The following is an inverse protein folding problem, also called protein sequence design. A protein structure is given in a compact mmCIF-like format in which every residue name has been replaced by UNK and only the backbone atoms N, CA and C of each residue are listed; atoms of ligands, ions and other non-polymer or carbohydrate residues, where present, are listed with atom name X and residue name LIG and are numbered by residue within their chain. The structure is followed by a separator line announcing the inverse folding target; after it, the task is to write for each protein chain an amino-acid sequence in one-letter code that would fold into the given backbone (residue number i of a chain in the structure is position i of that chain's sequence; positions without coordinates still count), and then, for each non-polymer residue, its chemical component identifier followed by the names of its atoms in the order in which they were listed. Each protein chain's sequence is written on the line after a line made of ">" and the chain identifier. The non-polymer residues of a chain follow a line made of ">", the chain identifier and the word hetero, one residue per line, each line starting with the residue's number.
data_IF_321135963268
#
_entry.id   IF_321135963268
#
_cell.length_a   1.000
_cell.length_b   1.000
_cell.length_c   1.000
_cell.angle_alpha   90.00
_cell.angle_beta   90.00
_cell.angle_gamma   90.00
#
_symmetry.space_group_name_H-M   'P 1'
#
loop_
_entity.id
_entity.type
_entity.pdbx_description
1 polymer ?
#
# COMPACT_ATOMS: atom_id res chain seq x y z
N UNK A 1 -0.21 14.34 -11.75
CA UNK A 1 -0.43 14.13 -10.36
C UNK A 1 0.70 14.21 -9.46
N UNK A 2 2.12 13.41 -10.15
CA UNK A 2 2.89 13.80 -9.21
C UNK A 2 3.62 14.90 -9.10
N UNK A 3 3.51 15.60 -10.58
CA UNK A 3 4.35 16.89 -9.90
C UNK A 3 3.06 18.40 -9.06
N UNK A 4 2.04 17.58 -9.14
CA UNK A 4 1.02 18.52 -7.66
C UNK A 4 1.83 17.72 -6.21
N UNK A 5 2.00 16.53 -6.45
CA UNK A 5 2.23 15.97 -4.74
C UNK A 5 3.25 16.60 -4.50
N UNK A 6 4.66 16.78 -5.92
CA UNK A 6 6.07 17.28 -5.14
C UNK A 6 5.96 19.10 -4.81
N UNK A 7 4.68 19.67 -5.86
CA UNK A 7 4.48 21.06 -5.18
C UNK A 7 3.82 21.37 -3.58
N UNK A 8 3.14 19.89 -3.20
CA UNK A 8 2.80 19.48 -1.94
C UNK A 8 3.75 19.50 -0.86
N UNK A 9 4.69 19.49 -1.47
CA UNK A 9 5.69 18.73 -0.62
C UNK A 9 5.86 17.52 0.02
N UNK A 10 4.90 16.45 -1.17
CA UNK A 10 5.41 14.96 -0.70
C UNK A 10 6.70 14.75 -1.36
N UNK A 11 7.24 13.73 -0.65
CA UNK A 11 8.10 13.18 -0.71
C UNK A 11 8.88 11.40 -0.62
N UNK A 12 7.82 11.22 -1.08
CA UNK A 12 7.57 9.48 -0.76
C UNK A 12 6.51 9.23 -1.66
N UNK A 13 7.13 8.27 -2.86
CA UNK A 13 6.25 7.97 -3.81
C UNK A 13 6.35 6.62 -4.25
N UNK A 14 5.28 5.43 -3.81
CA UNK A 14 5.76 4.02 -4.28
C UNK A 14 5.03 4.12 -5.92
N UNK A 15 5.42 2.64 -6.53
CA UNK A 15 4.64 2.17 -7.19
C UNK A 15 4.76 0.66 -7.50
N UNK A 16 4.71 0.24 -8.34
CA UNK A 16 5.03 -1.46 -8.87
C UNK A 16 4.99 -1.69 -10.33
N UNK A 17 6.15 -2.73 -10.80
CA UNK A 17 6.17 -3.09 -11.86
C UNK A 17 4.74 -3.23 -12.37
N UNK A 18 4.00 -4.50 -11.90
CA UNK A 18 2.30 -4.50 -12.14
C UNK A 18 1.42 -3.41 -12.25
N UNK A 19 1.60 -2.27 -12.22
CA UNK A 19 0.57 -1.46 -12.35
C UNK A 19 0.83 -0.84 -14.06
N UNK A 20 -0.46 -1.08 -14.64
CA UNK A 20 0.00 -1.17 -15.95
C UNK A 20 1.09 -1.55 -16.93
N UNK A 21 1.87 -3.10 -16.45
CA UNK A 21 2.97 -3.49 -17.15
C UNK A 21 3.97 -2.68 -17.16
N UNK A 22 4.30 -1.70 -16.14
CA UNK A 22 5.57 -0.79 -16.14
C UNK A 22 4.82 0.19 -16.72
N UNK A 23 4.22 0.69 -16.85
CA UNK A 23 3.72 2.39 -17.66
C UNK A 23 3.68 3.05 -15.77
N UNK A 24 3.13 2.94 -15.38
CA UNK A 24 3.23 3.78 -13.79
C UNK A 24 4.45 3.94 -13.24
N UNK A 25 5.60 3.25 -13.24
CA UNK A 25 6.86 3.26 -13.25
C UNK A 25 7.64 4.34 -14.52
N UNK A 26 7.27 4.18 -15.92
CA UNK A 26 7.83 4.75 -16.31
C UNK A 26 7.48 6.08 -16.82
N UNK A 27 5.92 6.96 -16.14
CA UNK A 27 5.27 8.11 -15.85
C UNK A 27 5.86 8.53 -14.68
N UNK A 28 6.23 7.91 -13.92
CA UNK A 28 6.51 8.47 -12.59
C UNK A 28 8.22 9.05 -12.78
N UNK A 29 9.17 8.08 -13.49
CA UNK A 29 10.19 8.91 -14.05
C UNK A 29 10.28 9.61 -14.81
N UNK A 30 9.85 9.75 -15.27
CA UNK A 30 9.67 11.05 -16.24
C UNK A 30 9.03 12.05 -15.69
N UNK A 31 8.21 12.00 -14.67
CA UNK A 31 7.70 13.17 -13.62
C UNK A 31 9.28 13.39 -12.47
N UNK A 32 9.47 12.41 -12.22
CA UNK A 32 10.35 12.80 -11.18
C UNK A 32 11.81 13.10 -11.87
N UNK A 33 12.13 12.94 -12.86
CA UNK A 33 13.65 12.77 -13.78
C UNK A 33 14.15 14.41 -13.42
N UNK A 34 13.50 15.24 -13.61
CA UNK A 34 14.22 16.63 -13.54
C UNK A 34 13.73 17.50 -11.61
N UNK A 35 13.69 16.03 -11.00
CA UNK A 35 14.04 16.63 -9.58
C UNK A 35 15.24 16.21 -8.76
N UNK A 36 15.78 16.69 -8.06
CA UNK A 36 16.75 16.60 -7.46
C UNK A 36 16.96 14.77 -6.38
N UNK A 37 17.10 13.98 -6.88
CA UNK A 37 17.00 12.60 -6.77
C UNK A 37 17.51 12.27 -5.27
N UNK A 38 18.21 13.43 -4.51
CA UNK A 38 18.29 13.23 -2.88
C UNK A 38 17.13 14.06 -1.95
N UNK A 39 16.23 14.42 -2.67
CA UNK A 39 15.04 14.77 -1.98
C UNK A 39 13.84 14.10 -1.81
N UNK A 40 14.01 12.63 -2.68
CA UNK A 40 12.50 12.31 -2.45
C UNK A 40 12.94 10.19 -2.66
N UNK A 41 12.15 10.11 -1.59
CA UNK A 41 12.06 8.20 -1.97
C UNK A 41 11.49 7.95 -2.73
N UNK A 42 11.50 6.77 -3.64
CA UNK A 42 10.67 5.75 -4.40
C UNK A 42 10.87 4.69 -3.38
N UNK A 43 9.87 3.70 -3.50
CA UNK A 43 9.34 2.25 -3.44
C UNK A 43 8.93 2.11 -4.46
N UNK A 44 9.52 0.82 -4.96
CA UNK A 44 8.90 -0.21 -5.92
C UNK A 44 8.05 -1.63 -5.52
N UNK A 45 8.07 -2.76 -6.13
CA UNK A 45 7.75 -3.96 -5.86
C UNK A 45 8.44 -4.97 -6.57
N UNK A 46 8.34 -6.09 -6.29
CA UNK A 46 9.02 -7.60 -6.99
C UNK A 46 8.16 -8.87 -6.90
N UNK A 47 8.64 -9.13 -7.40
CA UNK A 47 7.65 -11.13 -7.11
C UNK A 47 6.33 -11.11 -8.67
N UNK A 48 6.34 -9.67 -9.24
CA UNK A 48 5.98 -9.36 -10.38
C UNK A 48 6.59 -9.15 -11.80
N UNK A 49 7.16 -9.61 -12.75
CA UNK A 49 8.08 -9.46 -13.87
C UNK A 49 7.26 -9.01 -14.82
N UNK A 50 7.80 -7.85 -15.27
CA UNK A 50 6.70 -7.77 -16.99
C UNK A 50 8.07 -8.10 -17.74
N UNK A 51 7.79 -8.39 -18.67
CA UNK A 51 8.42 -9.29 -20.02
C UNK A 51 8.55 -8.80 -21.05
N UNK A 52 9.66 -8.59 -21.91
CA UNK A 52 9.44 -7.72 -22.97
C UNK A 52 8.38 -8.23 -24.18
N UNK A 53 8.14 -9.71 -24.09
CA UNK A 53 7.24 -10.36 -24.92
C UNK A 53 5.37 -9.76 -24.62
N UNK A 54 5.54 -9.27 -25.69
CA UNK A 54 4.24 -8.80 -26.21
C UNK A 54 2.37 -9.71 -26.32
N UNK A 55 1.72 -9.61 -25.43
CA UNK A 55 0.45 -10.97 -25.74
C UNK A 55 -0.73 -9.78 -26.02
N UNK A 56 -1.42 -10.22 -26.56
CA UNK A 56 -3.07 -9.76 -26.63
C UNK A 56 -3.55 -9.17 -25.50
N UNK A 57 -3.78 -7.90 -25.10
CA UNK A 57 -4.40 -7.39 -23.71
C UNK A 57 -6.07 -7.97 -23.65
N UNK A 58 -6.54 -8.17 -25.07
CA UNK A 58 -8.23 -8.30 -24.57
C UNK A 58 -8.30 -9.67 -24.50
N UNK A 59 -7.30 -10.42 -24.65
CA UNK A 59 -6.92 -11.60 -24.07
C UNK A 59 -6.59 -12.04 -22.93
N UNK A 60 -5.83 -11.16 -22.01
CA UNK A 60 -5.07 -10.82 -20.80
C UNK A 60 -6.50 -11.07 -19.90
N UNK A 61 -6.36 -12.96 -19.16
CA UNK A 61 -7.11 -12.66 -17.68
C UNK A 61 -6.40 -12.22 -16.72
N UNK A 62 -6.91 -10.58 -16.18
CA UNK A 62 -6.44 -9.89 -14.56
C UNK A 62 -7.13 -10.35 -13.78
N UNK A 63 -7.94 -11.30 -13.74
CA UNK A 63 -8.72 -11.77 -12.68
C UNK A 63 -9.64 -10.78 -12.02
N UNK A 64 -10.64 -10.60 -11.18
CA UNK A 64 -11.57 -10.10 -10.92
C UNK A 64 -11.16 -8.74 -10.45
N UNK A 65 -9.89 -8.51 -10.03
CA UNK A 65 -8.61 -7.50 -9.64
C UNK A 65 -8.65 -6.59 -10.99
N UNK A 66 -8.37 -6.93 -11.95
CA UNK A 66 -7.50 -6.78 -13.01
C UNK A 66 -7.86 -5.58 -14.16
N UNK A 67 -9.01 -4.87 -13.69
CA UNK A 67 -9.79 -4.23 -14.87
C UNK A 67 -8.73 -3.03 -14.50
N UNK A 68 -8.52 -2.31 -12.94
CA UNK A 68 -7.63 -1.50 -12.31
C UNK A 68 -6.95 -1.01 -13.75
N UNK A 69 -6.11 -2.22 -14.54
CA UNK A 69 -5.10 -1.79 -15.24
C UNK A 69 -5.32 -1.58 -16.82
N UNK A 70 -6.47 -1.92 -17.26
CA UNK A 70 -6.62 -2.22 -18.65
C UNK A 70 -6.35 -1.28 -19.74
N UNK A 71 -5.67 0.18 -19.42
CA UNK A 71 -5.12 0.48 -20.47
C UNK A 71 -3.37 0.77 -20.20
N UNK A 72 -2.99 -1.00 -19.48
CA UNK A 72 -1.79 -0.73 -19.58
C UNK A 72 -0.70 -1.31 -20.34
N UNK A 73 0.61 -1.48 -20.72
CA UNK A 73 0.98 -1.53 -21.98
C UNK A 73 0.83 -3.31 -22.17
N UNK A 74 1.08 -3.79 -23.28
CA UNK A 74 0.61 -4.96 -23.61
C UNK A 74 1.54 -6.39 -23.59
N UNK A 75 3.13 -5.93 -22.43
CA UNK A 75 3.72 -6.56 -22.17
C UNK A 75 3.18 -8.00 -21.41
N UNK A 76 3.52 -8.87 -21.25
CA UNK A 76 3.38 -9.99 -20.68
C UNK A 76 3.55 -10.03 -19.10
N UNK A 77 3.06 -10.33 -17.95
CA UNK A 77 3.18 -10.21 -16.43
C UNK A 77 3.42 -12.14 -16.43
N UNK A 78 4.61 -12.16 -15.75
CA UNK A 78 4.79 -13.36 -14.89
C UNK A 78 4.93 -13.58 -13.14
N UNK A 79 5.16 -14.31 -12.52
CA UNK A 79 4.81 -14.38 -11.04
C UNK A 79 6.12 -14.82 -11.30
N UNK A 80 6.95 -14.82 -10.67
CA UNK A 80 8.50 -14.91 -10.33
C UNK A 80 9.49 -14.79 -9.42
N UNK A 81 9.51 -15.26 -7.65
CA UNK A 81 10.13 -15.20 -6.61
C UNK A 81 11.40 -15.04 -6.67
N UNK A 82 12.20 -16.04 -7.59
CA UNK A 82 13.42 -16.10 -7.48
C UNK A 82 14.06 -15.20 -7.11
N UNK A 83 15.05 -15.61 -6.57
CA UNK A 83 16.48 -14.54 -6.47
C UNK A 83 16.96 -13.83 -7.91
N UNK A 84 17.05 -14.57 -8.68
CA UNK A 84 17.48 -13.85 -10.33
C UNK A 84 16.45 -13.14 -10.83
N UNK A 85 15.32 -13.49 -10.65
CA UNK A 85 14.09 -13.03 -11.05
C UNK A 85 13.82 -11.51 -10.34
N UNK A 86 13.86 -11.47 -8.79
CA UNK A 86 14.11 -10.59 -8.12
C UNK A 86 15.10 -8.98 -8.55
N UNK A 87 16.25 -9.68 -8.93
CA UNK A 87 17.35 -8.50 -8.77
C UNK A 87 17.36 -8.41 -10.65
N UNK A 88 16.87 -8.88 -11.07
CA UNK A 88 16.17 -8.20 -12.88
C UNK A 88 14.92 -7.36 -12.69
N UNK A 89 14.21 -7.73 -11.92
CA UNK A 89 12.80 -6.49 -11.55
C UNK A 89 13.34 -5.44 -11.31
N UNK A 90 14.32 -5.47 -10.51
CA UNK A 90 14.71 -4.03 -9.69
C UNK A 90 15.71 -3.47 -10.98
N UNK A 91 16.26 -3.77 -11.18
CA UNK A 91 17.36 -3.25 -12.85
C UNK A 91 16.67 -3.01 -13.61
N UNK A 92 15.49 -3.46 -13.88
CA UNK A 92 14.28 -3.21 -15.00
C UNK A 92 13.32 -1.85 -14.23
N UNK A 93 13.18 -1.99 -12.83
CA UNK A 93 12.68 -0.79 -12.32
C UNK A 93 13.46 0.31 -12.20
N UNK A 94 14.63 0.33 -11.93
CA UNK A 94 15.47 1.43 -12.47
C UNK A 94 15.79 2.05 -13.79
N UNK A 95 15.69 1.25 -14.73
CA UNK A 95 15.29 2.05 -16.04
C UNK A 95 14.05 2.45 -16.52
N UNK A 96 12.76 2.07 -15.96
CA UNK A 96 11.39 1.84 -16.06
C UNK A 96 11.56 3.61 -15.54
N UNK A 97 11.97 3.75 -14.24
CA UNK A 97 11.88 4.92 -13.37
C UNK A 97 12.30 6.23 -13.36
N UNK A 98 13.83 5.73 -14.46
CA UNK A 98 15.06 6.50 -15.15
C UNK A 98 15.87 6.95 -13.52
N UNK A 99 15.96 6.34 -12.82
CA UNK A 99 16.98 6.49 -11.69
C UNK A 99 18.18 5.22 -11.00
N UNK A 100 19.16 5.52 -10.88
CA UNK A 100 19.87 4.88 -10.32
C UNK A 100 20.17 4.01 -9.20
N UNK A 101 18.87 4.48 -8.04
CA UNK A 101 18.45 4.01 -6.94
C UNK A 101 17.05 4.12 -6.59
N UNK A 102 16.76 2.63 -6.06
CA UNK A 102 15.54 2.37 -4.99
C UNK A 102 15.48 2.08 -3.46
N UNK A 103 14.95 2.96 -2.93
CA UNK A 103 15.41 2.86 -1.59
C UNK A 103 14.74 2.21 -1.08
N UNK A 104 13.04 1.80 -1.40
CA UNK A 104 12.41 0.57 -0.46
C UNK A 104 11.84 -0.37 -1.60
N UNK A 105 11.71 -1.48 -1.22
CA UNK A 105 11.72 -2.76 -2.21
C UNK A 105 10.52 -3.60 -1.64
N UNK A 106 9.46 -3.70 -1.83
CA UNK A 106 8.12 -4.33 -1.49
C UNK A 106 7.74 -6.22 -2.28
N UNK A 107 7.90 -7.24 -1.35
CA UNK A 107 7.57 -7.95 -2.39
C UNK A 107 5.86 -8.59 -2.21
N UNK A 108 5.70 -8.41 -4.24
CA UNK A 108 4.27 -8.04 -3.83
C UNK A 108 3.28 -9.50 -3.95
N UNK A 109 2.17 -9.21 -3.57
CA UNK A 109 0.33 -10.41 -3.54
C UNK A 109 1.18 -11.28 -3.03
N UNK A 110 2.06 -11.58 -1.99
CA UNK A 110 2.25 -13.52 -1.69
C UNK A 110 1.32 -13.63 -1.04
N UNK A 111 0.32 -13.76 -0.73
CA UNK A 111 -0.70 -13.94 0.07
C UNK A 111 -2.03 -14.46 -0.77
N UNK A 112 -2.91 -15.37 -0.03
CA UNK A 112 -4.25 -16.05 -0.07
C UNK A 112 -5.14 -15.61 -1.22
N UNK A 113 -5.22 -14.35 -1.40
CA UNK A 113 -6.28 -13.77 -2.23
C UNK A 113 -5.47 -13.46 -3.18
N UNK A 114 -4.47 -13.67 -3.64
CA UNK A 114 -3.89 -14.17 -5.19
C UNK A 114 -3.54 -15.36 -5.69
N UNK A 115 -3.44 -16.18 -4.77
CA UNK A 115 -2.69 -17.69 -5.01
C UNK A 115 -3.46 -18.50 -4.23
N UNK A 116 -4.54 -18.55 -3.37
CA UNK A 116 -5.62 -19.16 -2.80
C UNK A 116 -5.09 -19.94 -2.21
N UNK A 117 -5.15 -21.49 -2.40
CA UNK A 117 -4.33 -22.51 -1.44
C UNK A 117 -3.15 -22.71 -1.49
N UNK A 118 -2.98 -22.21 -2.74
CA UNK A 118 -1.07 -22.45 -3.12
C UNK A 118 -0.43 -21.24 -2.55
N UNK A 119 -0.75 -20.05 -1.91
CA UNK A 119 0.00 -19.22 -1.32
C UNK A 119 1.58 -18.94 -0.31
N UNK A 120 1.10 -20.47 0.79
CA UNK A 120 2.15 -20.73 1.69
C UNK A 120 3.39 -21.16 0.65
N UNK A 121 3.19 -22.48 -0.50
CA UNK A 121 4.03 -22.81 -1.99
C UNK A 121 4.61 -21.22 -1.92
N UNK A 122 4.33 -20.21 -2.60
CA UNK A 122 4.27 -19.16 -2.87
C UNK A 122 5.35 -18.34 -1.94
N UNK A 123 4.60 -18.24 -0.95
CA UNK A 123 5.63 -17.58 0.49
C UNK A 123 6.68 -18.20 0.50
N UNK A 124 6.89 -19.48 0.36
CA UNK A 124 8.44 -20.30 0.52
C UNK A 124 9.04 -20.09 -0.37
N UNK A 125 8.63 -20.21 -1.70
CA UNK A 125 9.55 -19.88 -2.91
C UNK A 125 10.28 -18.14 -2.79
N UNK A 126 9.12 -17.47 -2.10
CA UNK A 126 9.62 -15.85 -1.92
C UNK A 126 10.52 -15.86 -0.95
N UNK A 127 10.43 -16.58 0.11
CA UNK A 127 11.26 -16.71 1.31
C UNK A 127 12.73 -17.54 0.51
N UNK A 128 12.86 -18.28 -0.51
CA UNK A 128 14.07 -18.88 -0.58
C UNK A 128 14.93 -17.67 -1.44
N UNK A 129 13.99 -17.00 -2.43
CA UNK A 129 14.19 -16.23 -3.28
C UNK A 129 14.76 -14.56 -2.92
N UNK A 130 13.49 -14.24 -2.86
CA UNK A 130 12.78 -12.73 -3.10
C UNK A 130 13.56 -12.21 -1.76
N UNK A 131 12.95 -12.56 -0.42
CA UNK A 131 13.51 -12.42 0.69
C UNK A 131 15.60 -11.98 1.19
N UNK A 132 15.81 -12.88 0.77
CA UNK A 132 17.33 -13.48 1.38
C UNK A 132 18.09 -12.21 -0.07
N UNK A 133 17.34 -12.49 -1.39
CA UNK A 133 18.09 -11.17 -2.11
C UNK A 133 17.73 -9.51 -1.36
N UNK A 134 16.44 -9.44 -1.31
CA UNK A 134 16.46 -8.25 -0.61
C UNK A 134 16.98 -8.36 0.53
N UNK A 135 17.34 -8.69 1.26
CA UNK A 135 18.02 -8.76 3.03
C UNK A 135 19.38 -8.57 2.25
N UNK A 136 20.09 -9.24 1.41
CA UNK A 136 21.42 -9.03 1.23
C UNK A 136 21.53 -7.20 0.63
N UNK A 137 20.69 -6.91 -0.50
CA UNK A 137 20.90 -6.11 -0.92
C UNK A 137 20.80 -4.45 0.07
N UNK A 138 19.89 -4.92 1.15
CA UNK A 138 20.04 -3.94 2.20
C UNK A 138 20.80 -3.44 3.03
N UNK A 139 21.81 -4.91 3.23
CA UNK A 139 22.94 -4.85 4.06
C UNK A 139 24.15 -4.81 3.28
N UNK A 140 24.28 -4.41 2.19
CA UNK A 140 24.91 -3.86 0.82
C UNK A 140 25.24 -2.50 0.75
N UNK A 141 23.81 -2.07 1.56
CA UNK A 141 22.91 -0.36 1.08
C UNK A 141 22.57 0.26 -0.11
N UNK A 142 22.90 -1.06 -0.93
CA UNK A 142 21.92 -0.91 -2.60
C UNK A 142 20.41 -0.19 -2.32
N UNK A 143 19.86 -1.16 -1.34
CA UNK A 143 18.56 -0.83 -1.06
C UNK A 143 18.57 -0.25 0.91
N UNK A 144 17.80 0.57 1.16
CA UNK A 144 17.31 0.84 2.88
C UNK A 144 16.44 0.36 3.42
N UNK A 145 15.23 -0.45 2.44
CA UNK A 145 14.42 -1.21 3.61
C UNK A 145 13.60 -2.05 2.35
N UNK A 146 13.37 -3.33 3.23
CA UNK A 146 12.77 -4.42 2.22
C UNK A 146 11.24 -4.71 3.25
N UNK A 147 10.28 -5.20 2.52
CA UNK A 147 9.48 -6.03 3.34
C UNK A 147 8.58 -6.60 2.23
N UNK A 148 7.11 -6.71 2.74
CA UNK A 148 5.84 -7.50 1.76
C UNK A 148 5.22 -6.14 1.35
N UNK A 149 4.58 -6.24 -0.02
CA UNK A 149 3.51 -5.31 0.05
C UNK A 149 2.10 -5.87 -0.25
N UNK A 150 1.23 -6.36 0.62
CA UNK A 150 0.41 -7.40 0.43
C UNK A 150 -1.40 -6.60 0.77
N UNK A 151 -2.32 -7.20 0.21
CA UNK A 151 -3.61 -7.02 0.86
C UNK A 151 -4.01 -7.88 2.20
N UNK A 152 -3.25 -8.49 2.90
CA UNK A 152 -3.49 -9.64 3.92
C UNK A 152 -2.65 -9.23 5.05
N UNK A 153 -3.23 -9.65 6.52
CA UNK A 153 -1.80 -9.43 7.58
C UNK A 153 -1.39 -10.84 7.66
N UNK A 154 -1.66 -12.01 7.23
CA UNK A 154 -1.40 -13.56 7.38
C UNK A 154 0.24 -13.58 7.14
N UNK A 155 0.98 -13.33 6.04
CA UNK A 155 1.80 -13.23 5.26
C UNK A 155 2.90 -12.38 6.14
N UNK A 156 2.59 -10.97 6.46
CA UNK A 156 3.41 -10.26 7.17
C UNK A 156 3.81 -10.78 8.59
N UNK A 157 2.41 -11.38 9.44
CA UNK A 157 2.48 -12.30 10.65
C UNK A 157 3.38 -13.52 10.21
N UNK A 158 3.38 -14.25 9.43
CA UNK A 158 4.20 -15.40 8.99
C UNK A 158 5.77 -14.66 8.98
N UNK A 159 5.60 -13.79 8.30
CA UNK A 159 7.38 -13.60 7.94
C UNK A 159 7.97 -13.32 9.51
N UNK A 160 7.33 -12.44 10.64
CA UNK A 160 7.40 -12.46 11.84
C UNK A 160 7.67 -13.46 12.52
N UNK A 161 7.31 -14.49 12.21
CA UNK A 161 7.27 -15.87 13.25
C UNK A 161 8.41 -16.79 12.72
N UNK A 162 9.14 -16.60 11.42
CA UNK A 162 9.65 -16.96 11.04
C UNK A 162 11.33 -16.66 11.40
N UNK A 163 12.34 -18.02 11.28
CA UNK A 163 13.80 -16.96 11.56
C UNK A 163 14.01 -16.71 9.68
N UNK A 164 14.98 -16.03 9.57
CA UNK A 164 15.61 -15.94 8.65
C UNK A 164 15.90 -14.07 8.67
N UNK A 165 15.72 -13.92 7.06
CA UNK A 165 15.68 -12.40 6.49
C UNK A 165 14.36 -11.51 7.72
N UNK A 166 14.86 -10.51 7.99
CA UNK A 166 14.04 -9.46 8.46
C UNK A 166 13.75 -8.49 7.76
N UNK A 167 12.41 -8.33 7.44
CA UNK A 167 11.70 -7.01 7.15
C UNK A 167 11.86 -5.45 8.25
N UNK A 168 12.00 -4.57 7.04
CA UNK A 168 12.24 -3.56 7.56
C UNK A 168 10.67 -2.64 7.72
N UNK A 169 9.80 -3.14 7.14
CA UNK A 169 8.57 -2.35 7.00
C UNK A 169 7.99 -3.31 6.40
N UNK A 170 6.52 -2.88 6.46
CA UNK A 170 5.59 -3.58 5.25
C UNK A 170 4.49 -2.64 4.56
N UNK A 171 4.11 -2.76 3.58
CA UNK A 171 2.69 -2.34 2.80
C UNK A 171 1.62 -3.03 2.93
N UNK A 172 1.12 -2.60 4.21
CA UNK A 172 -0.63 -3.43 3.66
C UNK A 172 -1.28 -2.27 3.56
N UNK A 173 -2.30 -3.07 2.59
CA UNK A 173 -3.27 -2.29 1.33
C UNK A 173 -4.55 -2.70 2.31
N UNK A 174 -5.13 -1.78 2.76
CA UNK A 174 -6.84 -1.56 3.03
C UNK A 174 -6.95 -2.25 4.40
N UNK A 175 -6.45 -3.19 4.99
CA UNK A 175 -6.72 -3.67 6.34
C UNK A 175 -6.45 -2.87 7.55
N UNK A 176 -5.83 -1.65 7.15
CA UNK A 176 -5.58 -0.54 8.68
C UNK A 176 -6.26 0.79 8.05
N UNK A 177 -7.50 1.01 8.16
CA UNK A 177 -8.37 1.51 7.69
C UNK A 177 -9.71 1.67 8.57
N UNK A 178 -10.25 2.95 8.78
CA UNK A 178 -11.80 2.96 9.25
C UNK A 178 -12.73 2.21 9.22
N UNK A 179 -12.84 1.63 7.89
CA UNK A 179 -13.38 0.20 7.59
C UNK A 179 -13.08 -1.00 8.08
N UNK A 180 -11.58 -1.01 8.32
CA UNK A 180 -11.18 -2.34 8.32
C UNK A 180 -9.99 -2.37 9.21
N UNK A 181 -9.74 -2.34 10.51
CA UNK A 181 -8.34 -2.57 11.48
C UNK A 181 -8.36 -3.72 12.40
N UNK A 182 -10.03 -4.25 12.88
CA UNK A 182 -9.64 -4.83 13.52
C UNK A 182 -8.88 -6.54 13.67
N UNK A 183 -8.57 -7.07 12.34
CA UNK A 183 -7.50 -8.38 12.55
C UNK A 183 -6.45 -7.18 12.39
N UNK A 184 -5.83 -6.63 11.87
CA UNK A 184 -5.00 -6.47 11.79
C UNK A 184 -4.35 -5.81 13.65
N UNK A 185 -5.30 -5.19 14.09
CA UNK A 185 -5.18 -4.84 15.66
C UNK A 185 -4.61 -6.12 16.75
N UNK A 186 -5.29 -7.25 16.12
CA UNK A 186 -5.12 -8.39 17.41
C UNK A 186 -3.85 -8.92 17.45
N UNK A 187 -3.00 -8.33 16.57
CA UNK A 187 -1.53 -8.91 16.53
C UNK A 187 -0.61 -8.49 15.59
N UNK A 188 -0.66 -8.06 14.41
CA UNK A 188 0.24 -7.71 13.18
C UNK A 188 0.56 -5.94 14.33
N UNK A 189 -0.39 -5.13 14.24
CA UNK A 189 0.34 -3.75 14.51
C UNK A 189 1.09 -4.00 15.99
N UNK A 190 0.83 -4.25 17.14
CA UNK A 190 1.30 -4.78 18.37
C UNK A 190 2.77 -4.97 18.35
N UNK A 191 2.72 -6.16 17.01
CA UNK A 191 4.08 -6.52 17.02
C UNK A 191 4.80 -5.46 16.14
N UNK A 192 3.96 -5.25 15.26
CA UNK A 192 5.11 -4.09 14.24
C UNK A 192 5.49 -3.09 15.37
N UNK A 193 4.83 -2.60 16.26
CA UNK A 193 5.06 -1.55 16.90
C UNK A 193 6.48 -2.15 17.79
N UNK A 194 6.39 -3.17 18.78
CA UNK A 194 7.21 -3.64 19.66
C UNK A 194 8.39 -4.00 18.80
N UNK A 195 8.52 -4.24 17.76
CA UNK A 195 9.38 -4.74 16.85
C UNK A 195 10.18 -3.40 15.83
N UNK A 196 9.82 -2.48 15.93
CA UNK A 196 9.92 -0.91 15.18
C UNK A 196 9.62 -1.63 13.54
N UNK A 197 9.02 -2.24 13.32
CA UNK A 197 8.50 -2.52 11.72
C UNK A 197 7.79 -1.36 11.64
N UNK A 198 8.24 -0.50 10.46
CA UNK A 198 7.47 -0.01 9.89
C UNK A 198 6.58 -0.02 8.86
N UNK A 199 4.83 0.03 8.84
CA UNK A 199 3.41 0.06 8.40
C UNK A 199 2.98 1.13 7.43
N UNK A 200 3.23 1.00 6.14
CA UNK A 200 3.07 2.09 5.07
C UNK A 200 1.32 1.24 4.60
N UNK A 201 0.26 1.98 5.56
CA UNK A 201 -1.53 1.55 5.07
C UNK A 201 -1.67 1.96 3.49
N UNK A 202 -1.66 1.00 2.66
CA UNK A 202 -2.12 1.48 1.46
C UNK A 202 -3.60 1.40 1.25
N UNK A 203 -3.89 2.07 0.48
CA UNK A 203 -5.55 2.42 0.21
C UNK A 203 -6.65 2.66 1.42
N UNK A 204 -6.21 3.76 2.06
CA UNK A 204 -7.03 4.06 3.17
C UNK A 204 -8.23 4.16 2.99
N UNK A 205 -8.98 4.70 1.71
CA UNK A 205 -10.17 5.03 1.79
C UNK A 205 -11.28 3.56 1.25
N UNK A 206 -10.72 2.54 1.74
CA UNK A 206 -11.01 1.25 1.47
C UNK A 206 -11.65 0.94 0.02
N UNK A 207 -10.77 1.95 -1.26
CA UNK A 207 -11.61 1.36 -2.77
C UNK A 207 -12.40 2.48 -2.73
N UNK A 208 -12.37 3.32 -2.16
CA UNK A 208 -13.26 4.77 -2.23
C UNK A 208 -14.13 4.38 -1.30
N UNK A 209 -14.82 3.18 -0.82
CA UNK A 209 -16.26 3.04 -0.34
C UNK A 209 -16.56 4.28 0.79
N UNK A 210 -15.24 4.72 1.62
CA UNK A 210 -15.68 5.34 2.37
C UNK A 210 -15.99 6.98 2.48
N UNK A 211 -14.89 7.11 0.96
CA UNK A 211 -15.37 8.68 0.34
C UNK A 211 -16.52 8.60 -0.61
N UNK A 212 -17.26 7.51 -0.75
CA UNK A 212 -18.43 7.49 -1.53
C UNK A 212 -18.93 7.14 -2.89
N UNK A 213 -17.58 6.21 -3.07
CA UNK A 213 -17.36 5.01 -3.58
C UNK A 213 -17.73 4.01 -3.71
N UNK A 214 -18.73 3.20 -4.61
CA UNK A 214 -18.84 2.22 -5.07
C UNK A 214 -18.77 0.84 -4.35
N UNK A 215 -17.13 0.42 -4.45
CA UNK A 215 -16.24 -0.58 -4.12
C UNK A 215 -15.48 -0.46 -2.89
N UNK A 216 -15.45 -1.69 -2.17
CA UNK A 216 -14.81 -1.76 -1.16
C UNK A 216 -13.69 -3.55 -1.41
N UNK A 217 -12.32 -3.43 -1.36
CA UNK A 217 -11.62 -4.35 -1.72
C UNK A 217 -11.65 -4.70 -3.36
N UNK A 218 -11.63 -3.52 -3.79
CA UNK A 218 -11.77 -3.62 -5.12
C UNK A 218 -13.29 -4.42 -6.22
N UNK A 219 -14.39 -4.85 -4.79
CA UNK A 219 -15.34 -5.15 -5.30
C UNK A 219 -16.47 -4.46 -5.40
N UNK A 220 -17.83 -4.78 -5.38
CA UNK A 220 -18.97 -3.69 -5.09
C UNK A 220 -18.75 -4.06 -3.53
N UNK A 221 -19.46 -3.09 -2.82
CA UNK A 221 -19.27 -2.70 -1.37
C UNK A 221 -20.22 -3.17 -1.02
N UNK A 222 -20.44 -4.59 -0.15
CA UNK A 222 -21.94 -5.13 0.85
C UNK A 222 -22.43 -4.13 1.60
N UNK A 223 -24.06 -4.29 1.42
CA UNK A 223 -24.61 -3.74 2.48
C UNK A 223 -24.34 -3.21 3.94
N UNK A 224 -23.57 -3.97 4.41
CA UNK A 224 -22.69 -4.07 5.87
C UNK A 224 -21.82 -3.07 5.87
N UNK A 225 -20.91 -3.24 4.83
CA UNK A 225 -20.11 -1.75 4.47
C UNK A 225 -20.27 -0.59 4.61
N UNK A 226 -21.50 -0.16 3.20
CA UNK A 226 -22.19 0.52 3.25
C UNK A 226 -23.13 1.44 4.54
N UNK A 227 -23.81 0.16 5.55
CA UNK A 227 -24.21 0.74 6.75
C UNK A 227 -23.02 1.47 7.43
N UNK A 228 -22.18 1.08 7.35
CA UNK A 228 -20.95 1.17 8.37
C UNK A 228 -20.84 2.37 7.80
N UNK A 229 -20.26 2.59 6.60
CA UNK A 229 -20.10 3.84 6.03
C UNK A 229 -21.13 5.05 6.64
N UNK A 230 -21.88 5.03 6.18
CA UNK A 230 -23.06 5.77 6.09
C UNK A 230 -23.33 6.43 7.97
N UNK A 231 -23.06 5.38 8.84
CA UNK A 231 -23.18 5.34 9.98
C UNK A 231 -21.81 6.42 10.58
N UNK A 232 -20.57 6.57 10.31
CA UNK A 232 -19.52 7.19 10.50
C UNK A 232 -19.76 8.15 9.75
N UNK A 233 -20.29 8.73 8.55
CA UNK A 233 -21.15 9.83 7.75
C UNK A 233 -21.64 10.83 8.83
N UNK A 234 -22.99 10.22 9.63
CA UNK A 234 -23.84 10.60 9.92
C UNK A 234 -23.03 11.38 11.42
N UNK A 235 -22.34 10.97 12.14
CA UNK A 235 -21.13 11.08 13.06
C UNK A 235 -20.48 12.42 12.30
N UNK A 236 -19.26 12.28 11.30
CA UNK A 236 -18.56 13.74 10.59
C UNK A 236 -19.39 14.56 10.35
N UNK A 237 -20.75 14.64 9.83
CA UNK A 237 -21.43 15.77 9.42
C UNK A 237 -21.79 16.40 10.38
N UNK A 238 -21.89 15.98 11.72
CA UNK A 238 -22.50 16.46 13.16
C UNK A 238 -21.60 17.56 13.11
N UNK A 239 -20.26 16.81 13.21
CA UNK A 239 -18.90 17.02 13.33
C UNK A 239 -17.99 18.19 12.67
N UNK A 240 -19.42 18.26 11.49
CA UNK A 240 -18.62 19.03 10.10
C UNK A 240 -16.91 18.66 9.87
N UNK A 241 -16.68 17.19 9.68
CA UNK A 241 -15.21 16.48 9.78
C UNK A 241 -15.50 15.94 8.11
N UNK A 242 -14.73 16.01 7.28
CA UNK A 242 -14.46 15.64 6.15
C UNK A 242 -14.31 14.02 6.07
N UNK A 243 -15.06 13.13 5.27
CA UNK A 243 -14.61 11.52 5.76
C UNK A 243 -13.43 10.89 5.29
N UNK A 244 -12.71 12.09 4.30
CA UNK A 244 -11.12 12.16 3.91
C UNK A 244 -10.18 12.44 5.15
N UNK A 245 -10.46 12.89 6.12
CA UNK A 245 -9.87 13.57 7.25
C UNK A 245 -10.12 12.24 8.18
N UNK A 246 -11.07 11.60 8.64
CA UNK A 246 -11.30 10.92 9.30
C UNK A 246 -10.92 9.28 8.93
N UNK A 247 -10.78 8.86 7.77
CA UNK A 247 -10.04 8.28 6.93
C UNK A 247 -7.98 8.27 7.19
N UNK A 248 -7.82 9.29 6.75
CA UNK A 248 -5.97 9.58 6.82
C UNK A 248 -5.37 9.43 8.46
N UNK A 249 -6.32 10.43 8.88
CA UNK A 249 -5.87 10.90 10.43
C UNK A 249 -6.05 9.49 11.55
N UNK A 250 -7.29 8.73 11.34
CA UNK A 250 -7.18 7.32 11.69
C UNK A 250 -6.40 6.12 11.49
N UNK A 251 -5.44 6.39 9.91
CA UNK A 251 -4.79 5.14 9.81
C UNK A 251 -3.47 5.83 10.51
N UNK A 252 -2.89 7.09 10.41
CA UNK A 252 -1.97 7.37 10.87
C UNK A 252 -1.31 7.55 12.78
N UNK A 253 -2.65 7.40 13.00
CA UNK A 253 -2.63 7.05 14.46
C UNK A 253 -1.85 6.15 15.40
N UNK A 254 -1.93 5.19 14.58
CA UNK A 254 -0.91 3.98 15.45
C UNK A 254 0.76 4.24 15.39
N UNK A 255 0.94 4.23 16.26
CA UNK A 255 2.55 4.54 16.24
C UNK A 255 3.96 3.85 15.48
N UNK A 256 2.97 2.25 14.93
CA UNK A 256 3.48 1.50 13.96
C UNK A 256 3.06 1.94 12.34
N UNK A 257 2.35 3.11 12.51
CA UNK A 257 2.56 3.35 11.12
C UNK A 257 3.31 4.85 10.66
N UNK A 258 4.23 4.17 9.70
CA UNK A 258 5.48 5.04 8.98
C UNK A 258 4.81 6.09 8.52
N UNK A 259 3.95 5.67 7.57
CA UNK A 259 3.38 6.76 5.99
C UNK A 259 1.52 6.16 6.16
N UNK A 260 0.75 6.80 5.26
CA UNK A 260 -0.35 6.67 4.51
C UNK A 260 0.13 6.70 3.32
N UNK A 261 -0.67 6.55 1.93
CA UNK A 261 -0.01 6.57 0.76
C UNK A 261 -1.69 6.11 -0.17
N UNK A 262 -2.62 7.82 0.12
CA UNK A 262 -3.72 7.17 -0.74
C UNK A 262 -3.20 7.58 -1.97
N UNK A 263 -4.01 6.44 -3.22
CA UNK A 263 -4.06 6.57 -4.35
C UNK A 263 -4.69 7.59 -4.76
N UNK A 264 -3.93 8.59 -6.06
CA UNK A 264 -4.29 9.80 -6.50
C UNK A 264 -4.26 9.60 -8.22
N UNK A 265 -5.37 9.55 -8.94
CA UNK A 265 -5.64 9.38 -10.50
C UNK A 265 -5.66 10.91 -11.26
N UNK A 266 -5.64 12.17 -10.33
CA UNK A 266 -5.41 13.44 -10.97
C UNK A 266 -5.11 14.58 -9.59
N UNK A 267 -4.74 15.05 -10.27
CA UNK A 267 -4.17 16.41 -9.39
C UNK A 267 -5.01 17.22 -7.74
N UNK A 268 -6.46 17.32 -8.10
CA UNK A 268 -6.46 17.53 -7.13
C UNK A 268 -6.98 16.76 -5.98
N UNK A 269 -6.89 15.45 -6.03
CA UNK A 269 -6.91 14.37 -5.06
C UNK A 269 -6.10 14.73 -4.28
N UNK A 270 -4.46 14.95 -4.85
CA UNK A 270 -3.10 15.52 -3.82
C UNK A 270 -3.55 16.33 -3.04
N UNK A 271 -4.30 17.51 -3.30
CA UNK A 271 -4.59 18.93 -2.64
C UNK A 271 -5.49 18.86 -2.15
N UNK A 272 -6.84 17.71 -2.06
CA UNK A 272 -7.93 16.95 -1.06
C UNK A 272 -7.73 16.45 0.13
N UNK A 273 -6.46 15.30 -0.36
CA UNK A 273 -5.87 14.69 0.59
C UNK A 273 -5.12 15.17 1.78
N UNK A 274 -4.47 16.29 1.56
CA UNK A 274 -3.01 17.36 1.98
C UNK A 274 -4.29 18.39 2.75
N UNK A 275 -5.10 18.89 2.20
CA UNK A 275 -6.14 19.54 3.38
C UNK A 275 -6.65 18.70 4.37
N UNK A 276 -7.22 17.08 3.95
CA UNK A 276 -7.85 15.98 5.09
C UNK A 276 -6.81 16.07 5.75
N UNK A 277 -5.70 16.00 5.72
CA UNK A 277 -4.16 15.45 6.90
C UNK A 277 -4.25 17.46 7.89
N UNK A 278 -4.35 18.23 7.24
CA UNK A 278 -4.75 19.36 8.10
C UNK A 278 -5.81 19.94 8.64
N UNK A 279 -7.21 19.10 8.29
CA UNK A 279 -8.56 19.41 8.96
C UNK A 279 -8.25 19.06 10.80
N UNK A 280 -8.69 20.10 11.00
CA UNK A 280 -8.71 19.82 12.99
C UNK A 280 -10.07 18.99 12.76
N UNK A 281 -9.59 17.55 13.74
CA UNK A 281 -10.63 16.74 13.98
C UNK A 281 -10.81 16.53 15.82
N UNK A 282 -12.03 17.11 16.08
CA UNK A 282 -12.03 17.39 17.93
C UNK A 282 -11.80 15.57 18.35
N UNK A 283 -11.27 15.42 19.40
CA UNK A 283 -11.24 14.24 20.16
C UNK A 283 -12.28 13.97 20.56
N UNK A 284 -13.56 14.55 20.81
CA UNK A 284 -15.02 14.18 20.92
C UNK A 284 -15.56 13.03 19.56
N UNK A 285 -15.17 13.31 18.53
CA UNK A 285 -15.33 12.61 17.28
C UNK A 285 -15.02 11.11 17.25
N UNK A 286 -13.96 11.18 17.45
CA UNK A 286 -13.00 10.00 17.78
C UNK A 286 -13.94 9.03 19.17
N UNK A 287 -14.11 9.91 19.76
CA UNK A 287 -14.77 8.91 21.12
C UNK A 287 -16.18 8.49 20.68
N UNK A 288 -16.70 9.39 20.16
CA UNK A 288 -18.43 8.95 19.76
C UNK A 288 -17.82 8.07 18.50
N UNK A 289 -17.06 7.89 17.69
CA UNK A 289 -17.02 6.77 16.81
C UNK A 289 -16.79 5.46 17.70
N UNK A 290 -15.94 5.43 18.79
CA UNK A 290 -15.54 4.14 19.53
C UNK A 290 -16.71 3.55 20.04
N UNK A 291 -17.53 4.66 20.85
CA UNK A 291 -18.91 4.52 21.65
C UNK A 291 -19.49 3.72 20.81
N UNK A 292 -19.91 4.26 19.21
CA UNK A 292 -21.04 3.81 18.58
C UNK A 292 -20.59 2.36 17.69
N UNK A 293 -19.63 1.58 18.41
CA UNK A 293 -18.89 0.35 18.10
C UNK A 293 -18.56 0.65 16.19
N UNK A 294 -17.66 1.80 16.05
CA UNK A 294 -17.57 1.83 14.52
C UNK A 294 -16.25 1.87 14.90
N UNK A 295 -15.15 1.86 15.61
CA UNK A 295 -13.64 1.73 15.63
C UNK A 295 -13.40 0.76 16.82
N UNK A 296 -12.70 0.54 16.77
CA UNK A 296 -12.17 -0.76 18.10
C UNK A 296 -11.80 -0.13 19.09
N UNK A 297 -12.40 -0.28 20.17
CA UNK A 297 -12.25 0.13 21.32
C UNK A 297 -10.49 0.19 21.91
N UNK A 298 -9.43 -0.93 21.33
CA UNK A 298 -8.05 -0.79 21.42
C UNK A 298 -7.29 -0.21 20.35
N UNK A 299 -7.89 0.32 18.97
CA UNK A 299 -7.43 1.19 18.31
C UNK A 299 -6.63 2.69 18.68
N UNK A 300 -5.44 3.23 18.53
CA UNK A 300 -5.40 3.99 18.69
C UNK A 300 -5.74 5.53 18.02
N UNK A 301 -6.19 6.56 18.34
CA UNK A 301 -7.07 7.62 17.94
C UNK A 301 -6.21 8.73 18.19
N UNK A 302 -6.44 9.40 16.94
CA UNK A 302 -5.62 10.98 16.87
C UNK A 302 -5.44 11.61 18.24
N UNK A 303 -4.35 12.10 19.38
CA UNK A 303 -4.73 12.54 20.27
C UNK A 303 -4.44 11.48 21.53
N UNK A 304 -4.34 10.78 21.14
CA UNK A 304 -4.21 9.13 22.20
C UNK A 304 -2.66 9.35 22.98
N UNK A 305 -2.05 10.03 22.76
CA UNK A 305 -0.43 10.00 22.32
C UNK A 305 0.09 11.23 23.67
#
# INVERSE_FOLDING_TARGET
>A
TVDAAWDDGIRYFDNAPFYGAGLAEIRMGEALAARPRGDYVISTKVGRIVLDEVEDVAARDLGEKGDVFKYGRPNRIVNDYSEDATLRSIEDSLKRLKTDRIEIVWVHDVAQDFYGDEWLSMFESARKGAFKALDRLRDEGVIKAWGLGVNRVEPIELLLDLDGPRPDGSLLAGRYTLLDHDRALQRLMPRAEARGLGIVVGGPYSSGALVGGPNFEYAPATPAILDKVARIKAIADRYGISMKAAGLQFSLAHPAVAAVIPGASRPSRIAEDSAALNEIVPADFWIELRRAGLINPEAPIPGDA
#
